data_IF_965539175868
#
_entry.id   IF_965539175868
#
_cell.length_a   1.000
_cell.length_b   1.000
_cell.length_c   1.000
_cell.angle_alpha   90.00
_cell.angle_beta   90.00
_cell.angle_gamma   90.00
#
_symmetry.space_group_name_H-M   'P 1'
#
loop_
_entity.id
_entity.type
_entity.pdbx_description
1 polymer ?
#
# COMPACT_ATOMS: atom_id res chain seq x y z
N UNK A 1 4.99 19.95 -4.28
CA UNK A 1 3.74 19.28 -5.01
C UNK A 1 3.44 17.84 -4.14
N UNK A 2 2.42 17.44 -3.53
CA UNK A 2 2.06 16.45 -2.41
C UNK A 2 2.44 15.19 -3.05
N UNK A 3 3.56 14.05 -2.08
CA UNK A 3 3.97 12.75 -2.48
C UNK A 3 3.00 11.99 -1.65
N UNK A 4 2.34 11.38 -2.69
CA UNK A 4 1.68 9.45 -1.80
C UNK A 4 2.20 8.95 -1.60
N UNK A 5 2.84 8.22 -0.56
CA UNK A 5 3.54 6.38 -0.97
C UNK A 5 1.73 5.26 -1.20
N UNK A 6 2.70 4.62 -1.75
CA UNK A 6 1.97 3.26 -2.28
C UNK A 6 2.93 2.37 -2.10
N UNK A 7 1.70 1.42 -0.55
CA UNK A 7 2.71 0.25 -0.71
C UNK A 7 1.59 -1.21 -0.82
N UNK A 8 2.16 -2.25 -1.74
CA UNK A 8 1.05 -3.13 -2.26
C UNK A 8 1.92 -4.66 -1.53
N UNK A 9 1.19 -5.55 -1.78
CA UNK A 9 2.25 -6.93 -1.96
C UNK A 9 1.97 -7.59 -3.14
N UNK A 10 3.22 -8.66 -3.10
CA UNK A 10 2.84 -9.77 -3.96
C UNK A 10 1.77 -11.07 -3.62
N UNK A 11 1.75 -11.14 -2.12
CA UNK A 11 0.47 -12.04 -1.88
C UNK A 11 -0.65 -11.73 -2.26
N UNK A 12 -0.93 -10.39 -2.82
CA UNK A 12 -2.60 -9.73 -3.33
C UNK A 12 -2.56 -10.62 -4.66
N UNK A 13 -3.87 -10.77 -5.18
CA UNK A 13 -4.31 -11.21 -6.22
C UNK A 13 -4.77 -10.39 -6.94
N UNK A 14 -4.94 -9.23 -6.81
CA UNK A 14 -5.29 -8.11 -7.62
C UNK A 14 -4.62 -6.35 -7.58
N UNK A 15 -4.20 -6.15 -8.64
CA UNK A 15 -3.04 -4.90 -8.60
C UNK A 15 -3.90 -3.68 -8.09
N UNK A 16 -4.28 -3.55 -6.98
CA UNK A 16 -5.03 -2.59 -6.03
C UNK A 16 -4.03 -1.32 -6.52
N UNK A 17 -3.10 -1.42 -6.46
CA UNK A 17 -2.42 -0.30 -6.50
C UNK A 17 -1.99 0.36 -7.69
N UNK A 18 -2.19 -0.48 -8.84
CA UNK A 18 -2.38 -0.05 -10.22
C UNK A 18 -3.48 0.72 -10.69
N UNK A 19 -4.46 0.51 -10.18
CA UNK A 19 -5.96 0.76 -10.15
C UNK A 19 -6.23 2.28 -8.84
N UNK A 20 -5.63 2.59 -7.94
CA UNK A 20 -5.67 3.54 -7.15
C UNK A 20 -4.55 4.43 -7.71
N UNK A 21 -3.65 4.09 -8.47
CA UNK A 21 -3.03 5.59 -9.41
C UNK A 21 -3.37 6.23 -10.35
N UNK A 22 -4.43 5.46 -11.12
CA UNK A 22 -4.91 5.52 -12.47
C UNK A 22 -5.66 6.19 -11.96
N UNK A 23 -6.74 6.15 -10.66
CA UNK A 23 -7.86 7.32 -10.39
C UNK A 23 -7.52 8.48 -10.10
N UNK A 24 -6.00 8.04 -9.17
CA UNK A 24 -5.27 9.50 -8.57
C UNK A 24 -5.27 10.54 -9.64
N UNK A 25 -4.24 9.54 -10.83
CA UNK A 25 -4.02 10.30 -11.95
C UNK A 25 -5.07 11.46 -12.37
N UNK A 26 -6.24 11.18 -12.56
CA UNK A 26 -7.23 11.71 -12.87
C UNK A 26 -8.23 12.80 -12.01
N UNK A 27 -7.74 12.81 -11.10
CA UNK A 27 -8.20 13.67 -10.01
C UNK A 27 -7.61 15.05 -9.43
N UNK A 28 -6.28 14.61 -9.46
CA UNK A 28 -5.52 15.60 -8.49
C UNK A 28 -3.91 15.30 -8.97
N UNK A 29 -3.21 16.34 -8.92
CA UNK A 29 -1.38 16.39 -9.35
C UNK A 29 -1.13 16.01 -8.27
N UNK A 30 -0.28 14.86 -7.81
CA UNK A 30 0.46 14.59 -6.73
C UNK A 30 1.94 13.53 -7.30
N UNK A 31 2.78 13.63 -6.71
CA UNK A 31 3.80 12.30 -6.61
C UNK A 31 3.57 10.75 -6.38
N UNK A 32 3.39 10.09 -6.73
CA UNK A 32 3.72 8.53 -6.38
C UNK A 32 5.19 8.07 -5.85
N UNK A 33 5.13 6.71 -5.02
CA UNK A 33 6.25 6.07 -4.74
C UNK A 33 5.55 5.23 -4.17
N UNK A 34 5.67 3.66 -5.25
CA UNK A 34 5.49 2.77 -5.21
C UNK A 34 6.53 2.11 -4.77
N UNK A 35 5.69 1.11 -3.91
CA UNK A 35 6.56 -0.03 -3.18
C UNK A 35 5.92 -1.37 -2.66
N UNK A 36 6.35 -2.75 -3.14
CA UNK A 36 6.16 -3.90 -3.13
C UNK A 36 6.86 -4.81 -1.96
N UNK A 37 6.14 -5.44 -1.11
CA UNK A 37 6.10 -5.99 0.17
C UNK A 37 5.94 -7.31 -0.29
N UNK A 38 6.56 -8.45 0.43
CA UNK A 38 6.38 -10.05 0.71
C UNK A 38 4.26 -10.01 1.08
N UNK A 39 3.99 -9.51 1.79
CA UNK A 39 2.70 -9.42 2.47
C UNK A 39 2.12 -8.32 3.63
N UNK A 40 1.08 -8.62 4.33
CA UNK A 40 0.12 -7.53 5.08
C UNK A 40 1.08 -7.28 6.00
N UNK A 41 1.80 -8.22 6.98
CA UNK A 41 2.77 -8.10 7.97
C UNK A 41 3.74 -6.72 7.62
N UNK A 42 4.33 -7.10 6.43
CA UNK A 42 5.54 -6.11 5.98
C UNK A 42 5.34 -4.67 5.82
N UNK A 43 3.73 -4.81 5.22
CA UNK A 43 3.21 -3.18 5.27
C UNK A 43 3.33 -2.16 6.49
N UNK A 44 2.68 -2.32 7.56
CA UNK A 44 3.70 -1.40 8.12
C UNK A 44 4.60 -0.72 8.00
N UNK A 45 5.79 -1.49 8.63
CA UNK A 45 7.00 -0.71 8.70
C UNK A 45 7.49 0.08 7.13
N UNK A 46 7.39 -0.55 5.81
CA UNK A 46 7.38 0.20 4.84
C UNK A 46 6.39 1.83 4.65
N UNK A 47 4.91 1.19 4.92
CA UNK A 47 4.69 2.62 5.41
C UNK A 47 5.10 3.50 5.99
N UNK A 48 5.66 3.30 7.23
CA UNK A 48 6.19 4.15 8.22
C UNK A 48 7.78 4.92 7.44
N UNK A 49 8.05 3.83 7.01
CA UNK A 49 9.51 4.05 6.13
C UNK A 49 9.05 4.86 5.08
N UNK A 50 8.60 5.16 4.30
CA UNK A 50 7.80 6.26 3.17
C UNK A 50 6.92 7.79 4.14
N UNK A 51 6.51 7.22 5.02
CA UNK A 51 6.28 8.92 5.79
C UNK A 51 7.63 9.56 6.41
N UNK A 52 8.16 8.85 6.74
CA UNK A 52 9.88 9.00 7.16
C UNK A 52 10.48 9.52 6.32
N UNK A 53 10.38 9.24 4.59
CA UNK A 53 11.28 9.42 3.43
C UNK A 53 10.19 11.14 2.78
N UNK A 54 9.32 11.01 3.86
CA UNK A 54 8.86 12.63 3.12
C UNK A 54 7.14 12.45 2.45
N UNK A 55 6.80 11.41 2.31
CA UNK A 55 5.88 11.04 1.82
C UNK A 55 4.03 11.84 3.12
N UNK A 56 3.65 12.55 2.58
CA UNK A 56 2.75 13.21 2.70
C UNK A 56 1.76 12.38 3.29
N UNK A 57 1.24 11.28 2.79
CA UNK A 57 -0.11 10.33 2.83
C UNK A 57 0.94 9.07 2.43
N UNK A 58 0.06 7.93 2.86
CA UNK A 58 0.45 6.32 2.46
C UNK A 58 -0.88 5.25 2.28
N UNK A 59 -0.91 4.80 1.27
CA UNK A 59 -2.16 4.01 0.64
C UNK A 59 -1.55 2.61 0.67
N UNK A 60 -2.06 2.07 1.67
CA UNK A 60 -1.37 0.30 1.91
C UNK A 60 -2.21 -0.68 1.63
N UNK A 61 -2.14 -1.78 0.61
CA UNK A 61 -3.01 -2.72 -0.28
C UNK A 61 -2.19 -3.93 -0.03
N UNK A 62 -3.03 -4.39 0.84
CA UNK A 62 -2.91 -5.66 1.49
C UNK A 62 -4.50 -6.55 1.32
N UNK A 63 -4.48 -8.05 0.83
CA UNK A 63 -5.21 -8.83 0.58
C UNK A 63 -4.81 -10.07 1.47
N UNK A 64 -5.85 -9.92 2.33
CA UNK A 64 -5.83 -11.38 3.64
C UNK A 64 -6.23 -12.62 2.92
N UNK A 65 -6.14 -13.64 3.25
CA UNK A 65 -6.64 -15.05 2.54
C UNK A 65 -7.76 -15.12 3.50
N UNK A 66 -8.52 -16.28 2.86
CA UNK A 66 -9.74 -16.91 3.26
C UNK A 66 -9.58 -17.72 4.83
N UNK A 67 -8.15 -18.40 5.08
CA UNK A 67 -8.08 -19.29 6.42
C UNK A 67 -8.09 -18.21 7.47
N UNK A 68 -8.86 -18.90 9.01
CA UNK A 68 -9.14 -17.96 10.03
C UNK A 68 -7.65 -17.19 10.57
N UNK A 69 -6.43 -17.82 10.40
CA UNK A 69 -5.00 -17.60 10.51
C UNK A 69 -4.68 -15.94 9.79
N UNK A 70 -5.51 -16.36 8.63
CA UNK A 70 -5.00 -14.73 7.68
C UNK A 70 -5.93 -13.69 8.46
N UNK A 71 -7.31 -13.72 9.13
CA UNK A 71 -7.79 -12.74 9.47
C UNK A 71 -7.07 -11.89 11.22
N UNK A 72 -5.89 -13.37 11.72
CA UNK A 72 -5.44 -12.63 12.79
C UNK A 72 -3.94 -12.34 12.08
N UNK A 73 -3.79 -12.47 11.08
CA UNK A 73 -2.22 -11.70 10.28
C UNK A 73 -3.09 -10.43 10.17
N UNK A 74 -3.97 -10.39 9.77
CA UNK A 74 -4.82 -9.17 9.08
C UNK A 74 -5.24 -7.78 10.06
N UNK A 75 -5.66 -8.37 11.03
CA UNK A 75 -5.75 -7.19 12.60
C UNK A 75 -4.32 -6.66 12.58
N UNK A 76 -3.53 -7.64 13.12
CA UNK A 76 -1.68 -7.12 13.67
C UNK A 76 -1.31 -6.68 12.51
#
# INVERSE_FOLDING_TARGET
MKKVGIVDTTFARYDMAGAAMDELRGLCSVKFERRTVPGIKDLPVEAKRLLDEGCDIVMAFGMPGAKPIDRQCAHE
#
